data_IF_281882739411
#
_entry.id   IF_281882739411
#
_cell.length_a   1.000
_cell.length_b   1.000
_cell.length_c   1.000
_cell.angle_alpha   90.00
_cell.angle_beta   90.00
_cell.angle_gamma   90.00
#
_symmetry.space_group_name_H-M   'P 1'
#
loop_
_entity.id
_entity.type
_entity.pdbx_description
1 polymer ?
#
# COMPACT_ATOMS: atom_id res chain seq x y z
N UNK A 1 17.76 -13.27 21.04
CA UNK A 1 17.44 -12.86 19.90
C UNK A 1 16.92 -11.36 19.85
N UNK A 2 17.50 -10.72 19.43
CA UNK A 2 17.24 -9.03 19.22
C UNK A 2 16.14 -8.78 18.06
N UNK A 3 14.72 -9.11 17.94
CA UNK A 3 13.61 -8.84 17.31
C UNK A 3 14.78 -7.32 16.33
N UNK A 4 14.91 -7.15 14.81
CA UNK A 4 14.96 -6.38 14.08
C UNK A 4 13.34 -5.17 14.49
N UNK A 5 14.11 -4.44 15.01
CA UNK A 5 12.98 -2.91 15.21
C UNK A 5 12.39 -3.01 13.99
N UNK A 6 11.09 -3.52 14.24
CA UNK A 6 10.15 -3.22 12.75
C UNK A 6 10.10 -1.95 12.70
N UNK A 7 10.59 -0.75 12.03
CA UNK A 7 10.09 0.08 12.17
C UNK A 7 8.76 0.43 11.14
N UNK A 8 7.40 0.93 12.28
CA UNK A 8 6.07 0.89 11.44
C UNK A 8 6.37 2.28 10.13
N UNK A 9 6.26 1.45 9.41
CA UNK A 9 6.13 2.75 8.31
C UNK A 9 4.50 3.14 8.12
N UNK A 10 4.76 4.65 8.20
CA UNK A 10 3.34 5.60 7.95
C UNK A 10 3.49 6.19 6.82
N UNK A 11 2.42 6.04 6.28
CA UNK A 11 1.91 6.93 4.50
C UNK A 11 1.04 7.26 4.47
N UNK A 12 0.77 8.27 3.43
CA UNK A 12 -0.95 8.71 3.03
C UNK A 12 -0.94 8.51 1.51
N UNK A 13 -1.85 7.86 1.62
CA UNK A 13 -2.79 6.85 -0.20
C UNK A 13 -3.57 7.43 -0.32
N UNK A 14 -4.10 6.71 -1.43
CA UNK A 14 -5.56 7.53 -1.97
C UNK A 14 -6.41 6.32 -1.72
N UNK A 15 -7.29 7.01 -1.14
CA UNK A 15 -8.47 6.33 -0.27
C UNK A 15 -9.17 5.12 -0.98
N UNK A 16 -9.56 5.51 -2.47
CA UNK A 16 -9.98 4.39 -3.60
C UNK A 16 -9.03 3.49 -3.60
N UNK A 17 -7.99 3.20 -3.63
CA UNK A 17 -7.22 1.76 -3.97
C UNK A 17 -7.31 1.32 -2.33
N UNK A 18 -7.02 1.85 -1.40
CA UNK A 18 -7.01 1.20 0.38
C UNK A 18 -8.32 0.63 -0.04
N UNK A 19 -9.55 1.00 -0.26
CA UNK A 19 -11.24 0.72 -0.20
C UNK A 19 -11.06 -0.98 -0.16
N UNK A 20 -10.97 -0.51 -1.82
CA UNK A 20 -10.48 -1.94 -2.24
C UNK A 20 -9.59 -3.09 -2.42
N UNK A 21 -9.02 -2.85 -1.62
CA UNK A 21 -7.41 -3.03 -0.82
C UNK A 21 -7.61 -4.37 -0.10
N UNK A 22 -8.69 -3.03 1.26
CA UNK A 22 -9.05 -3.89 2.09
C UNK A 22 -10.46 -4.85 1.77
N UNK A 23 -11.50 -4.76 1.03
CA UNK A 23 -12.35 -5.19 0.43
C UNK A 23 -11.77 -6.78 0.12
N UNK A 24 -10.83 -6.58 -1.07
CA UNK A 24 -10.56 -7.97 -1.05
C UNK A 24 -9.79 -8.77 -0.21
N UNK A 25 -9.50 -8.73 1.11
CA UNK A 25 -9.04 -9.11 1.78
C UNK A 25 -8.05 -10.38 1.73
N UNK A 26 -6.24 -9.45 1.53
CA UNK A 26 -5.64 -10.59 0.68
C UNK A 26 -5.81 -12.46 1.28
N UNK A 27 -6.44 -13.14 0.00
CA UNK A 27 -6.75 -13.65 0.51
C UNK A 27 -5.90 -15.30 0.77
N UNK A 28 -4.60 -14.96 0.40
CA UNK A 28 -3.63 -16.26 0.75
C UNK A 28 -2.76 -15.46 1.95
N UNK A 29 -2.90 -15.61 3.23
CA UNK A 29 -2.33 -15.34 3.96
C UNK A 29 -2.90 -14.87 5.30
N UNK A 30 -2.12 -14.46 6.38
CA UNK A 30 -2.65 -13.91 7.30
C UNK A 30 -2.50 -12.65 7.58
N UNK A 31 -4.03 -12.26 7.43
CA UNK A 31 -4.53 -10.96 7.65
C UNK A 31 -3.48 -10.16 8.59
N UNK A 32 -3.11 -10.28 9.18
CA UNK A 32 -2.26 -9.56 10.64
C UNK A 32 -1.07 -9.45 9.84
N UNK A 33 -0.15 -10.39 9.17
CA UNK A 33 0.70 -9.57 8.02
C UNK A 33 0.52 -8.97 7.20
N UNK A 34 -0.58 -9.61 6.18
CA UNK A 34 -0.60 -8.84 4.86
C UNK A 34 -0.78 -7.75 4.48
N UNK A 35 -2.20 -7.12 6.06
CA UNK A 35 -2.69 -5.83 5.80
C UNK A 35 -2.25 -4.35 7.09
N UNK A 36 -1.91 -3.97 6.35
CA UNK A 36 -1.31 -2.15 7.09
C UNK A 36 -3.28 -1.86 7.93
N UNK A 37 -2.49 -0.99 8.44
CA UNK A 37 -3.68 -0.48 9.31
C UNK A 37 -3.67 1.22 9.59
N UNK A 38 -5.34 1.50 8.84
CA UNK A 38 -5.65 2.84 9.10
C UNK A 38 -5.74 3.85 10.27
N UNK A 39 -5.16 4.75 10.14
CA UNK A 39 -5.05 5.49 11.30
C UNK A 39 -5.36 6.74 11.29
N UNK A 40 -5.72 6.93 10.41
CA UNK A 40 -6.38 8.69 9.91
C UNK A 40 -7.16 8.49 8.22
N UNK A 41 -8.52 9.38 8.26
CA UNK A 41 -8.73 9.68 6.74
C UNK A 41 -8.91 10.78 7.00
N UNK A 42 -8.67 11.40 5.40
CA UNK A 42 -9.41 13.08 5.20
C UNK A 42 -9.53 12.97 3.39
N UNK A 43 -10.81 13.30 3.69
CA UNK A 43 -11.75 13.20 1.90
C UNK A 43 -10.91 11.67 1.53
N UNK A 44 -10.44 12.40 0.07
CA UNK A 44 -9.86 10.93 -0.96
C UNK A 44 -8.61 10.38 -0.19
N UNK A 45 -8.10 10.61 0.65
CA UNK A 45 -6.50 9.97 1.16
C UNK A 45 -7.08 9.45 2.93
N UNK A 46 -6.25 8.31 2.96
CA UNK A 46 -5.79 7.36 3.70
C UNK A 46 -4.33 7.57 3.87
N UNK A 47 -3.81 7.17 5.44
CA UNK A 47 -2.97 7.24 6.13
C UNK A 47 -3.00 5.78 7.09
N UNK A 48 -1.93 5.31 6.37
CA UNK A 48 -1.86 3.78 6.86
C UNK A 48 -1.00 3.47 7.96
N UNK A 49 -0.46 3.00 8.98
CA UNK A 49 0.96 2.87 9.45
C UNK A 49 0.46 0.67 9.68
N UNK A 50 1.93 0.40 9.05
CA UNK A 50 2.07 -1.33 8.64
C UNK A 50 3.76 -1.11 8.69
N UNK A 51 4.15 -2.77 8.84
CA UNK A 51 5.41 -2.79 8.66
C UNK A 51 5.94 -2.94 7.18
N UNK A 52 7.03 -3.03 7.08
CA UNK A 52 7.78 -3.12 5.34
C UNK A 52 7.10 -4.43 4.80
N UNK A 53 7.19 -5.50 5.11
CA UNK A 53 5.80 -6.44 4.64
C UNK A 53 4.23 -6.28 4.40
N UNK A 54 3.68 -5.42 4.81
CA UNK A 54 2.44 -5.24 4.90
C UNK A 54 2.60 -3.91 3.58
N UNK A 55 3.43 -3.31 3.90
CA UNK A 55 3.87 -2.02 2.68
C UNK A 55 4.07 -2.50 1.44
N UNK A 56 4.91 -3.67 1.50
CA UNK A 56 5.58 -4.39 0.26
C UNK A 56 4.07 -4.99 -0.42
N UNK A 57 3.41 -5.64 0.75
CA UNK A 57 2.01 -6.37 -0.18
C UNK A 57 1.11 -5.34 -0.82
N UNK A 58 0.91 -4.01 -0.11
CA UNK A 58 0.42 -3.23 -0.53
C UNK A 58 0.83 -2.69 -1.98
N UNK A 59 2.40 -2.21 -2.08
CA UNK A 59 3.05 -2.04 -2.92
C UNK A 59 3.25 -3.05 -4.46
N UNK A 60 3.06 -4.54 -4.32
CA UNK A 60 2.80 -5.25 -5.20
C UNK A 60 1.24 -4.75 -6.11
N UNK A 61 0.22 -5.02 -5.07
CA UNK A 61 -1.18 -4.70 -5.36
C UNK A 61 -1.28 -3.31 -6.25
N UNK A 62 -0.50 -2.20 -5.99
CA UNK A 62 -1.03 -1.49 -6.37
C UNK A 62 -0.16 -1.18 -7.88
N UNK A 63 0.95 -2.23 -8.08
CA UNK A 63 1.66 -2.30 -9.32
C UNK A 63 0.73 -3.08 -10.02
N UNK A 64 0.22 -4.18 -9.71
CA UNK A 64 -0.72 -4.59 -10.33
C UNK A 64 -1.90 -4.08 -11.47
N UNK A 65 -2.33 -2.92 -10.12
CA UNK A 65 -3.30 -2.56 -10.86
C UNK A 65 -3.07 -1.15 -11.78
N UNK A 66 -2.18 -0.83 -11.54
CA UNK A 66 -1.46 0.26 -12.42
C UNK A 66 -0.45 -0.13 -13.62
N UNK A 67 -0.14 -1.28 -13.59
CA UNK A 67 0.46 -2.36 -15.23
C UNK A 67 -0.64 -1.76 -16.07
N UNK A 68 0.13 -1.88 -17.55
CA UNK A 68 -0.21 -1.96 -18.58
C UNK A 68 -1.47 -3.49 -19.20
N UNK A 69 -1.01 -4.29 -18.49
CA UNK A 69 -1.24 -5.51 -18.35
C UNK A 69 -2.22 -6.20 -17.32
N UNK A 70 -2.30 -4.99 -16.25
CA UNK A 70 -3.39 -4.80 -14.99
C UNK A 70 -4.64 -5.68 -15.38
N UNK A 71 -5.22 -5.45 -14.53
CA UNK A 71 -6.97 -6.61 -14.43
C UNK A 71 -7.64 -5.30 -15.96
N UNK A 72 -8.17 -6.48 -16.59
CA UNK A 72 -8.95 -5.83 -18.05
C UNK A 72 -10.09 -4.76 -17.74
N UNK A 73 -10.51 -5.05 -16.35
CA UNK A 73 -11.87 -4.84 -16.22
C UNK A 73 -11.49 -4.01 -14.86
N UNK A 74 -10.98 -2.53 -14.90
CA UNK A 74 -10.85 -1.72 -13.78
C UNK A 74 -11.22 -0.39 -14.14
N UNK A 75 -11.76 0.51 -13.38
CA UNK A 75 -12.83 1.81 -13.10
C UNK A 75 -11.15 2.60 -13.12
N UNK A 76 -11.51 3.40 -14.16
CA UNK A 76 -10.56 4.60 -14.15
C UNK A 76 -9.91 5.10 -13.12
N UNK A 77 -10.83 5.37 -12.42
CA UNK A 77 -10.07 5.74 -10.64
C UNK A 77 -9.70 5.24 -9.76
N UNK A 78 -10.04 3.73 -10.21
CA UNK A 78 -8.71 2.71 -8.97
C UNK A 78 -7.70 2.80 -9.65
N UNK A 79 -7.22 2.63 -11.09
CA UNK A 79 -5.86 2.53 -11.52
C UNK A 79 -5.23 4.12 -11.23
N UNK A 80 -6.34 5.08 -11.62
CA UNK A 80 -5.29 6.07 -10.80
C UNK A 80 -4.83 6.25 -9.17
N UNK A 81 -5.63 5.76 -8.31
CA UNK A 81 -5.44 5.59 -6.76
C UNK A 81 -4.36 5.04 -6.75
N UNK A 82 -4.43 3.96 -7.52
CA UNK A 82 -3.07 3.02 -7.50
C UNK A 82 -2.12 3.24 -7.96
N UNK A 83 -1.70 3.72 -8.97
CA UNK A 83 -0.57 4.33 -9.55
C UNK A 83 -0.38 5.66 -8.67
N UNK A 84 -1.08 6.52 -7.89
CA UNK A 84 -0.53 7.35 -6.74
C UNK A 84 -0.03 6.74 -5.62
N UNK A 85 -0.75 5.47 -5.16
CA UNK A 85 -0.20 5.11 -4.09
C UNK A 85 1.14 4.37 -4.71
N UNK A 86 1.27 3.73 -5.37
CA UNK A 86 2.25 3.48 -5.90
C UNK A 86 3.77 4.17 -5.77
N UNK A 87 3.43 5.24 -6.35
CA UNK A 87 4.33 6.43 -6.24
C UNK A 87 5.06 6.97 -4.98
N UNK A 88 4.07 6.98 -3.99
CA UNK A 88 4.18 7.36 -2.35
C UNK A 88 4.72 6.44 -2.03
N UNK A 89 4.81 5.38 -2.27
CA UNK A 89 5.57 4.05 -1.74
C UNK A 89 6.77 3.97 -2.13
N UNK A 90 7.27 3.69 -3.47
CA UNK A 90 8.45 4.34 -3.94
C UNK A 90 9.47 5.09 -3.70
N UNK A 91 8.42 6.53 -3.33
CA UNK A 91 9.29 7.66 -3.40
C UNK A 91 9.39 7.91 -1.68
N UNK A 92 8.45 6.40 -0.72
CA UNK A 92 9.29 6.80 0.66
C UNK A 92 10.48 5.52 0.74
N UNK A 93 10.49 4.64 0.11
CA UNK A 93 11.64 3.15 0.16
C UNK A 93 12.94 4.03 -0.58
N UNK A 94 12.85 4.89 -2.03
CA UNK A 94 13.96 5.95 -2.51
C UNK A 94 14.65 6.64 -1.60
N UNK A 95 13.50 7.25 -0.64
CA UNK A 95 14.52 7.96 0.40
C UNK A 95 14.83 7.43 1.52
N UNK A 96 14.23 6.16 1.89
CA UNK A 96 15.56 5.15 3.25
C UNK A 96 16.44 4.83 2.44
N UNK A 97 16.55 4.53 1.13
CA UNK A 97 17.97 3.65 0.36
C UNK A 97 18.86 4.91 0.33
N UNK A 98 18.37 6.32 0.32
CA UNK A 98 19.41 7.35 0.26
C UNK A 98 20.04 8.26 1.82
N UNK A 99 19.20 7.43 3.26
CA UNK A 99 19.90 7.81 4.17
C UNK A 99 20.10 6.57 5.18
N UNK A 100 20.71 5.49 4.43
CA UNK A 100 21.31 4.26 5.01
C UNK A 100 22.63 4.22 4.18
#
# INVERSE_FOLDING_TARGET
MTQPSSENIKLTIGARFWDDHCDRCPCDGDPELAMANEIGRSGSRVTIEGSPEQIETLRSDAAFYSDRWGPDECPPGLKRSAAATLKVINAHLTAKAKHS
#
